data_IF_381567254385
#
_entry.id   IF_381567254385
#
_cell.length_a   1.000
_cell.length_b   1.000
_cell.length_c   1.000
_cell.angle_alpha   90.00
_cell.angle_beta   90.00
_cell.angle_gamma   90.00
#
_symmetry.space_group_name_H-M   'P 1'
#
loop_
_entity.id
_entity.type
_entity.pdbx_description
1 polymer ?
#
# COMPACT_ATOMS: atom_id res chain seq x y z
N UNK A 1 -16.01 8.54 9.27
CA UNK A 1 -14.11 8.54 8.68
C UNK A 1 -13.93 7.52 8.41
N UNK A 2 -13.93 6.89 7.18
CA UNK A 2 -14.07 5.11 6.83
C UNK A 2 -12.68 4.29 7.16
N UNK A 3 -12.47 3.74 7.49
CA UNK A 3 -11.05 2.96 7.54
C UNK A 3 -10.42 2.25 6.01
N UNK A 4 -10.54 2.90 5.23
CA UNK A 4 -10.54 2.33 3.94
C UNK A 4 -9.18 3.17 3.01
N UNK A 5 -8.59 4.45 3.92
CA UNK A 5 -7.35 4.48 3.39
C UNK A 5 -6.38 3.72 4.02
N UNK A 6 -6.45 2.07 3.29
CA UNK A 6 -5.44 1.50 3.74
C UNK A 6 -4.87 2.23 2.17
N UNK A 7 -3.97 2.98 1.98
CA UNK A 7 -2.57 3.21 1.90
C UNK A 7 -1.83 1.77 1.12
N UNK A 8 -2.05 1.97 -0.26
CA UNK A 8 -1.73 0.79 -1.36
C UNK A 8 -0.11 0.41 -1.03
N UNK A 9 0.22 0.35 -0.26
CA UNK A 9 1.94 -0.54 0.34
C UNK A 9 1.09 -1.38 0.22
N UNK A 10 2.25 -2.33 -0.73
CA UNK A 10 2.34 -3.43 -0.68
C UNK A 10 2.91 -4.14 0.81
N UNK A 11 1.88 -4.76 1.48
CA UNK A 11 2.52 -6.15 2.10
C UNK A 11 3.44 -6.93 1.78
N UNK A 12 4.39 -6.96 1.70
CA UNK A 12 5.32 -7.62 0.51
C UNK A 12 6.77 -8.04 0.98
N UNK A 13 7.38 -6.49 1.43
CA UNK A 13 8.80 -6.88 2.32
C UNK A 13 8.82 -7.59 3.55
N UNK A 14 9.59 -8.76 3.79
CA UNK A 14 9.31 -9.70 5.01
C UNK A 14 9.84 -9.05 5.69
N UNK A 15 11.31 -7.39 5.45
CA UNK A 15 11.87 -6.89 6.21
C UNK A 15 10.38 -6.04 6.91
N UNK A 16 9.66 -5.09 5.98
CA UNK A 16 8.61 -4.38 7.24
C UNK A 16 7.53 -4.72 7.79
N UNK A 17 7.04 -6.31 7.32
CA UNK A 17 6.28 -7.13 8.23
C UNK A 17 7.13 -7.14 9.71
N UNK A 18 8.31 -7.59 9.00
CA UNK A 18 9.13 -7.83 11.04
C UNK A 18 8.88 -7.09 11.64
N UNK A 19 9.35 -5.50 10.97
CA UNK A 19 9.10 -4.33 11.79
C UNK A 19 8.10 -3.96 12.58
N UNK A 20 7.11 -4.04 11.32
CA UNK A 20 6.32 -3.59 11.97
C UNK A 20 5.32 -4.67 13.08
N UNK A 21 5.67 -6.11 13.00
CA UNK A 21 5.58 -7.33 14.04
C UNK A 21 6.03 -6.68 15.56
N UNK A 22 7.73 -6.30 15.46
CA UNK A 22 8.13 -5.60 16.24
C UNK A 22 7.89 -4.80 17.28
N UNK A 23 6.97 -3.56 16.38
CA UNK A 23 6.95 -2.79 16.71
C UNK A 23 4.92 -3.11 17.71
N UNK A 24 4.11 -3.53 16.76
CA UNK A 24 2.99 -4.07 17.26
C UNK A 24 3.02 -4.80 18.54
N UNK A 25 3.92 -5.37 18.91
CA UNK A 25 4.38 -6.18 20.03
C UNK A 25 5.22 -5.86 21.16
N UNK A 26 5.36 -4.18 20.95
CA UNK A 26 6.10 -3.39 22.29
C UNK A 26 7.14 -3.78 22.46
N UNK A 27 7.95 -4.79 21.87
CA UNK A 27 9.07 -5.40 22.20
C UNK A 27 10.38 -4.29 21.98
N UNK A 28 10.62 -3.18 22.95
CA UNK A 28 11.67 -2.64 23.06
C UNK A 28 12.15 -2.56 23.99
N UNK A 29 13.78 -3.23 24.45
CA UNK A 29 14.21 -3.22 25.42
C UNK A 29 14.63 -1.84 25.67
N UNK A 30 15.10 -1.04 25.22
CA UNK A 30 15.41 0.69 25.50
C UNK A 30 14.75 1.40 24.63
N UNK A 31 14.59 2.97 24.62
CA UNK A 31 14.08 3.90 23.93
C UNK A 31 15.05 3.94 22.44
N UNK A 32 16.34 3.99 22.76
CA UNK A 32 17.19 3.98 21.71
C UNK A 32 17.14 3.14 20.69
N UNK A 33 16.36 1.58 21.18
CA UNK A 33 16.44 0.93 19.93
C UNK A 33 15.04 1.61 19.35
N UNK A 34 13.73 1.91 20.16
CA UNK A 34 12.79 2.56 19.24
C UNK A 34 13.00 3.00 18.26
N UNK A 35 13.74 4.45 18.99
CA UNK A 35 14.31 5.02 17.40
C UNK A 35 15.13 5.00 16.41
N UNK A 36 15.77 3.89 16.50
CA UNK A 36 16.39 3.36 15.46
C UNK A 36 15.42 2.53 14.83
N UNK A 37 14.45 1.90 15.09
CA UNK A 37 13.33 1.10 14.64
C UNK A 37 12.45 2.32 13.83
N UNK A 38 12.21 3.02 14.23
CA UNK A 38 11.59 3.99 13.86
C UNK A 38 12.20 5.00 12.54
N UNK A 39 13.30 4.73 12.68
CA UNK A 39 14.03 5.48 11.74
C UNK A 39 14.05 4.43 10.12
N UNK A 40 14.33 2.94 10.58
CA UNK A 40 14.83 1.78 9.74
C UNK A 40 13.03 1.69 8.70
N UNK A 41 11.77 2.06 9.77
CA UNK A 41 10.94 1.82 9.17
C UNK A 41 10.30 2.80 7.99
N UNK A 42 10.67 4.75 8.24
CA UNK A 42 10.43 5.80 7.83
C UNK A 42 11.20 5.51 6.50
N UNK A 43 12.55 4.81 6.35
CA UNK A 43 13.50 4.52 5.11
C UNK A 43 13.33 3.38 4.34
N UNK A 44 12.11 2.39 4.91
CA UNK A 44 11.98 1.33 4.25
C UNK A 44 10.54 1.85 3.41
N UNK A 45 9.78 2.31 4.14
CA UNK A 45 8.19 2.52 3.85
C UNK A 45 8.48 3.94 2.34
N UNK A 46 9.20 4.76 2.56
CA UNK A 46 9.69 5.79 1.79
C UNK A 46 10.32 4.97 0.42
N UNK A 47 11.13 4.10 0.57
CA UNK A 47 10.96 3.06 -0.21
C UNK A 47 10.79 1.77 -0.80
N UNK A 48 9.40 1.64 -0.64
CA UNK A 48 8.80 0.40 -1.18
C UNK A 48 8.39 0.54 -2.04
N UNK A 49 8.49 -0.43 -3.27
CA UNK A 49 8.07 0.03 -4.78
C UNK A 49 6.37 -0.41 -4.35
N UNK A 50 5.03 0.64 -5.14
CA UNK A 50 4.25 0.44 -4.99
C UNK A 50 3.92 -0.28 -6.40
N UNK A 51 3.31 -1.46 -6.39
CA UNK A 51 2.45 -2.03 -7.23
C UNK A 51 1.77 -1.24 -8.54
N UNK A 52 1.34 -0.27 -8.49
CA UNK A 52 0.39 0.34 -8.83
C UNK A 52 0.94 1.69 -9.75
N UNK A 53 2.45 1.65 -9.34
CA UNK A 53 3.05 3.32 -10.25
C UNK A 53 4.60 2.90 -10.56
N UNK A 54 4.60 1.85 -10.04
CA UNK A 54 6.05 0.81 -10.07
C UNK A 54 7.30 2.13 -9.67
N UNK A 55 7.09 3.22 -8.88
CA UNK A 55 7.43 3.90 -8.41
C UNK A 55 8.04 3.79 -7.05
N UNK A 56 8.79 4.34 -6.20
CA UNK A 56 9.09 4.56 -4.72
C UNK A 56 8.33 5.56 -4.32
N UNK A 57 7.62 5.60 -3.15
CA UNK A 57 7.63 7.31 -2.47
C UNK A 57 8.70 8.04 -3.11
N UNK A 58 9.44 8.06 -2.46
CA UNK A 58 10.60 9.25 -2.14
C UNK A 58 10.57 9.39 -3.74
N UNK A 59 11.12 8.25 -5.02
CA UNK A 59 10.98 8.44 -6.27
C UNK A 59 9.88 9.38 -7.03
N UNK A 60 9.21 9.40 -6.27
CA UNK A 60 7.91 9.86 -6.91
C UNK A 60 8.12 11.69 -6.48
N UNK A 61 8.64 12.21 -5.34
CA UNK A 61 8.82 13.15 -5.04
C UNK A 61 10.50 13.95 -5.39
N UNK A 62 11.37 13.16 -5.45
CA UNK A 62 12.70 13.54 -5.72
C UNK A 62 13.47 12.88 -7.06
N UNK A 63 12.32 12.16 -7.79
CA UNK A 63 13.14 11.49 -9.38
C UNK A 63 14.23 11.00 -9.43
N UNK A 64 14.50 10.59 -8.20
CA UNK A 64 15.92 9.74 -8.34
C UNK A 64 16.09 8.84 -7.48
N UNK A 65 16.65 7.26 -7.15
CA UNK A 65 16.30 6.50 -6.40
C UNK A 65 17.27 6.17 -5.40
N UNK A 66 17.30 6.36 -3.87
CA UNK A 66 18.23 6.70 -3.22
C UNK A 66 18.80 4.88 -2.69
N UNK A 67 20.47 5.24 -2.95
CA UNK A 67 21.25 3.75 -2.89
C UNK A 67 21.76 3.86 -1.55
N UNK A 68 20.97 3.19 -0.63
CA UNK A 68 21.62 3.18 1.16
C UNK A 68 23.04 2.18 1.67
N UNK A 69 23.40 1.25 0.37
CA UNK A 69 23.88 0.33 0.34
C UNK A 69 24.98 0.12 -0.61
N UNK A 70 25.40 0.79 -1.17
CA UNK A 70 26.16 0.56 -2.53
C UNK A 70 27.81 0.98 -2.50
N UNK A 71 27.97 1.04 -1.14
CA UNK A 71 29.60 1.32 -0.81
C UNK A 71 30.61 1.66 -1.73
N UNK A 72 31.73 1.04 -2.70
CA UNK A 72 32.68 1.59 -3.50
C UNK A 72 32.53 1.78 -5.09
N UNK A 73 31.22 0.72 -5.09
CA UNK A 73 31.00 0.65 -6.28
C UNK A 73 29.97 2.16 -6.65
N UNK A 74 29.35 2.98 -5.60
CA UNK A 74 29.34 4.75 -6.26
C UNK A 74 30.00 5.27 -6.90
N UNK A 75 31.29 5.00 -6.80
CA UNK A 75 32.45 5.59 -7.97
C UNK A 75 32.41 5.51 -9.11
N UNK A 76 31.60 4.05 -9.60
CA UNK A 76 31.83 3.89 -10.62
C UNK A 76 30.55 3.69 -11.74
N UNK A 77 29.15 4.15 -11.16
CA UNK A 77 27.78 4.44 -11.51
C UNK A 77 27.61 5.60 -12.22
N UNK A 78 28.68 6.69 -11.83
CA UNK A 78 28.59 7.99 -12.28
C UNK A 78 28.76 8.72 -13.85
N UNK A 79 28.73 7.64 -14.73
CA UNK A 79 28.83 7.79 -15.96
C UNK A 79 27.24 7.74 -16.94
N UNK A 80 26.35 6.89 -16.72
CA UNK A 80 24.86 6.73 -16.88
C UNK A 80 23.65 7.83 -16.41
N UNK A 81 24.32 9.67 -16.44
CA UNK A 81 23.39 10.28 -15.52
C UNK A 81 21.96 10.34 -15.85
N UNK A 82 21.37 9.63 -15.05
CA UNK A 82 19.68 9.85 -15.16
C UNK A 82 19.28 11.12 -15.07
N UNK A 83 18.97 11.25 -16.54
CA UNK A 83 18.45 12.71 -16.21
C UNK A 83 17.18 13.52 -15.86
N UNK A 84 17.54 14.55 -15.23
CA UNK A 84 16.83 14.91 -14.00
C UNK A 84 15.61 15.38 -14.80
N UNK A 85 14.39 15.19 -14.26
CA UNK A 85 12.94 15.27 -14.89
C UNK A 85 12.43 16.08 -13.92
N UNK A 86 11.49 16.85 -14.28
CA UNK A 86 11.21 17.92 -13.31
C UNK A 86 9.89 16.75 -12.32
N UNK A 87 10.26 16.99 -10.76
CA UNK A 87 8.74 16.03 -10.23
C UNK A 87 7.44 16.42 -10.46
N UNK A 88 7.43 17.69 -10.98
CA UNK A 88 5.77 17.73 -11.24
C UNK A 88 5.37 17.05 -12.21
N UNK A 89 5.92 16.17 -13.42
CA UNK A 89 5.43 15.93 -14.57
C UNK A 89 5.70 14.46 -14.37
N UNK A 90 6.56 14.02 -13.25
CA UNK A 90 6.46 12.39 -12.46
C UNK A 90 4.68 12.39 -11.63
N UNK A 91 4.80 13.37 -10.68
CA UNK A 91 3.65 13.48 -10.13
C UNK A 91 2.46 13.61 -10.88
N UNK A 92 1.95 13.91 -11.90
CA UNK A 92 0.97 14.67 -12.65
C UNK A 92 0.73 12.76 -13.17
N UNK A 93 1.84 12.12 -14.06
CA UNK A 93 1.88 11.13 -14.60
C UNK A 93 1.17 9.98 -13.43
N UNK A 94 1.34 10.17 -12.02
CA UNK A 94 1.38 8.86 -11.51
C UNK A 94 0.06 9.49 -10.68
N UNK A 95 -0.63 10.39 -10.78
CA UNK A 95 -1.75 10.79 -10.26
C UNK A 95 -2.78 10.51 -11.58
N UNK A 96 -2.75 10.99 -11.84
CA UNK A 96 -3.56 10.39 -13.30
C UNK A 96 -3.53 8.52 -13.12
N UNK A 97 -2.31 7.95 -13.38
CA UNK A 97 -2.21 6.64 -13.16
C UNK A 97 -3.33 6.01 -11.85
N UNK A 98 -2.82 6.45 -10.95
CA UNK A 98 -3.79 5.94 -9.71
C UNK A 98 -5.56 6.28 -9.68
N UNK A 99 -5.44 7.63 -10.21
CA UNK A 99 -6.75 8.11 -10.31
C UNK A 99 -7.83 6.86 -11.36
N UNK A 100 -7.13 6.31 -13.13
CA UNK A 100 -7.70 5.58 -13.72
C UNK A 100 -7.71 4.29 -12.79
N UNK A 101 -6.83 3.89 -11.92
CA UNK A 101 -6.85 2.29 -11.32
C UNK A 101 -7.89 2.39 -10.48
N UNK A 102 -7.78 3.70 -9.68
CA UNK A 102 -9.13 3.53 -8.33
C UNK A 102 -10.39 3.53 -9.44
N UNK A 103 -10.80 4.36 -10.01
CA UNK A 103 -12.13 4.09 -11.75
C UNK A 103 -11.77 2.51 -12.16
N UNK A 104 -11.12 2.30 -12.33
CA UNK A 104 -11.15 0.41 -12.55
C UNK A 104 -11.69 -0.10 -11.84
N UNK A 105 -10.81 -0.26 -10.56
CA UNK A 105 -11.08 -0.72 -9.42
C UNK A 105 -12.51 -0.73 -9.11
N UNK A 106 -13.06 0.85 -8.65
CA UNK A 106 -14.45 0.70 -8.90
C UNK A 106 -15.15 -0.32 -9.51
N UNK A 107 -15.29 0.00 -10.89
CA UNK A 107 -16.25 -0.15 -11.93
C UNK A 107 -16.04 -1.57 -12.09
N UNK A 108 -15.09 -2.52 -11.43
CA UNK A 108 -14.78 -3.88 -11.68
C UNK A 108 -15.59 -4.07 -10.05
N UNK A 109 -15.45 -3.71 -8.73
CA UNK A 109 -16.38 -3.99 -7.76
C UNK A 109 -17.67 -3.75 -7.74
N UNK A 110 -18.47 -2.93 -8.31
CA UNK A 110 -19.40 -2.28 -8.79
C UNK A 110 -20.15 -3.46 -9.93
N UNK A 111 -19.51 -3.97 -10.68
CA UNK A 111 -19.99 -5.25 -11.35
C UNK A 111 -19.77 -6.29 -10.74
N UNK A 112 -18.91 -6.81 -9.63
CA UNK A 112 -18.96 -7.84 -8.66
C UNK A 112 -19.90 -7.86 -7.90
N UNK A 113 -20.03 -6.70 -7.50
CA UNK A 113 -21.44 -6.74 -6.48
C UNK A 113 -22.70 -6.81 -7.32
N UNK A 114 -22.90 -6.07 -8.26
CA UNK A 114 -24.34 -6.60 -9.87
C UNK A 114 -24.18 -8.29 -9.63
N UNK A 115 -23.10 -8.85 -9.74
CA UNK A 115 -23.17 -9.83 -10.18
C UNK A 115 -23.47 -11.20 -8.70
N UNK A 116 -22.94 -10.63 -7.76
CA UNK A 116 -23.33 -11.52 -6.48
C UNK A 116 -24.09 -10.96 -5.94
N UNK A 117 -25.31 -9.82 -6.20
CA UNK A 117 -26.62 -9.20 -6.02
C UNK A 117 -27.22 -9.83 -7.63
N UNK A 118 -27.58 -11.46 -7.79
CA UNK A 118 -28.47 -11.34 -8.47
C UNK A 118 -29.69 -10.35 -7.24
N UNK A 119 -30.56 -9.62 -8.13
CA UNK A 119 -31.69 -8.70 -7.26
C UNK A 119 -32.58 -9.37 -6.32
N UNK A 120 -32.65 -9.83 -5.69
CA UNK A 120 -33.67 -10.82 -4.57
C UNK A 120 -34.49 -9.44 -3.95
N UNK A 121 -35.22 -9.12 -5.29
CA UNK A 121 -36.70 -8.44 -4.76
C UNK A 121 -37.61 -9.15 -4.28
N UNK A 122 -38.03 -9.16 -2.77
CA UNK A 122 -39.50 -9.50 -2.43
C UNK A 122 -40.72 -8.90 -2.70
N UNK A 123 -41.76 -9.37 -2.94
CA UNK A 123 -42.80 -8.80 -3.24
C UNK A 123 -43.36 -9.05 -1.90
N UNK A 124 -44.03 -7.69 -1.82
CA UNK A 124 -45.01 -7.95 -0.89
C UNK A 124 -46.08 -9.18 -0.65
N UNK A 125 -46.12 -9.97 0.19
CA UNK A 125 -46.92 -11.96 -0.14
C UNK A 125 -46.17 -13.08 -0.40
N UNK A 126 -44.55 -12.56 -0.19
CA UNK A 126 -43.64 -13.63 0.21
C UNK A 126 -43.31 -13.88 1.28
N UNK A 127 -43.72 -15.32 1.40
CA UNK A 127 -42.78 -15.93 2.66
C UNK A 127 -41.21 -16.24 2.68
N UNK A 128 -40.62 -15.90 3.36
CA UNK A 128 -38.70 -15.66 3.48
C UNK A 128 -38.60 -16.67 4.69
N UNK A 129 -37.48 -17.73 4.74
CA UNK A 129 -36.87 -18.00 6.05
C UNK A 129 -35.62 -17.67 5.97
N UNK A 130 -35.43 -16.83 6.98
CA UNK A 130 -34.06 -16.41 8.24
C UNK A 130 -33.60 -17.50 8.48
N UNK A 131 -32.24 -17.79 8.05
CA UNK A 131 -31.01 -18.69 8.77
C UNK A 131 -30.57 -17.73 10.13
N UNK A 132 -30.73 -18.71 11.23
CA UNK A 132 -30.32 -18.05 12.58
C UNK A 132 -29.00 -18.31 12.52
N UNK A 133 -27.73 -17.07 13.62
CA UNK A 133 -26.77 -17.07 13.68
C UNK A 133 -26.64 -18.68 15.00
N UNK A 134 -25.72 -19.62 14.54
CA UNK A 134 -25.80 -21.00 15.26
C UNK A 134 -25.17 -19.94 17.03
N UNK A 135 -25.26 -20.13 18.13
CA UNK A 135 -25.05 -20.06 19.12
C UNK A 135 -23.94 -21.19 19.36
N UNK A 136 -22.97 -20.50 19.46
CA UNK A 136 -21.76 -21.08 20.10
C UNK A 136 -22.13 -22.14 21.58
N UNK A 137 -22.61 -22.77 22.19
CA UNK A 137 -22.60 -22.92 23.77
C UNK A 137 -21.38 -23.99 23.80
N UNK A 138 -20.58 -23.40 24.34
CA UNK A 138 -19.16 -23.80 25.19
C UNK A 138 -19.36 -23.69 26.92
#
# INVERSE_FOLDING_TARGET
MSVDEQVLIQRGDPELDKIISIFKKGKFERHKDRDLIMKKLDRNLNNALNKTTNKTPFQMLHDYSPRFNDGILRKQADESAERWTDPTEIQTSIRERIENMQKKKKKDEGHLRQKKCGTTSYKSEQVVVMKNTPILTG
#
